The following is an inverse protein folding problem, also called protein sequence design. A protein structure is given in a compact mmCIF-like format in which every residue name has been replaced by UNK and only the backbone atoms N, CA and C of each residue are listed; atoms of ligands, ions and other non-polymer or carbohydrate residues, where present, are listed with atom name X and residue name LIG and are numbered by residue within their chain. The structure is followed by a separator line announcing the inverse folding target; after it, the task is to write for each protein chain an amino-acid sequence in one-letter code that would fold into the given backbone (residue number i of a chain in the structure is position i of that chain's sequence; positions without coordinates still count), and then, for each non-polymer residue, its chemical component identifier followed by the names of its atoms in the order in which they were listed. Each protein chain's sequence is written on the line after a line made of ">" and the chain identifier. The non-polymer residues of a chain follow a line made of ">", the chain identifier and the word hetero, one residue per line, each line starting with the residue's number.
data_IF_728586491284
#
_entry.id   IF_728586491284
#
_cell.length_a   1.000
_cell.length_b   1.000
_cell.length_c   1.000
_cell.angle_alpha   90.00
_cell.angle_beta   90.00
_cell.angle_gamma   90.00
#
_symmetry.space_group_name_H-M   'P 1'
#
loop_
_entity.id
_entity.type
_entity.pdbx_description
1 polymer ?
#
# COMPACT_ATOMS: atom_id res chain seq x y z
N UNK A 1 3.82 16.64 -17.01
CA UNK A 1 3.18 15.68 -16.35
C UNK A 1 2.02 15.96 -15.66
N UNK A 2 0.44 16.15 -16.06
CA UNK A 2 -0.33 16.66 -15.12
C UNK A 2 -0.77 16.04 -14.40
N UNK A 3 -1.21 16.07 -12.64
CA UNK A 3 -1.44 15.27 -11.88
C UNK A 3 -2.38 14.46 -12.29
N UNK A 4 -3.80 14.68 -13.72
CA UNK A 4 -4.65 13.56 -14.08
C UNK A 4 -3.67 12.61 -14.49
N UNK A 5 -2.89 12.67 -15.30
CA UNK A 5 -1.59 11.98 -16.37
C UNK A 5 -0.90 11.26 -15.26
N UNK A 6 -0.70 11.42 -14.42
CA UNK A 6 0.26 10.64 -13.28
C UNK A 6 -0.49 9.77 -12.57
N UNK A 7 -1.98 9.75 -12.42
CA UNK A 7 -3.13 9.09 -12.17
C UNK A 7 -3.44 8.11 -12.63
N UNK A 8 -3.86 8.53 -13.66
CA UNK A 8 -4.04 7.34 -15.03
C UNK A 8 -2.79 6.53 -15.66
N UNK A 9 -1.42 6.87 -15.27
CA UNK A 9 -0.69 5.90 -15.94
C UNK A 9 -0.18 5.26 -15.04
N UNK A 10 -0.49 5.88 -13.32
CA UNK A 10 -0.41 4.85 -11.67
C UNK A 10 -1.34 3.65 -11.73
N UNK A 11 -2.42 3.63 -12.67
CA UNK A 11 -3.92 3.02 -12.58
C UNK A 11 -3.70 1.75 -14.07
N UNK A 12 -2.42 2.32 -14.98
CA UNK A 12 -2.70 1.59 -15.80
C UNK A 12 -2.30 0.03 -16.14
N UNK A 13 -1.53 -0.32 -14.76
CA UNK A 13 -1.32 -2.07 -14.63
C UNK A 13 -1.77 -3.02 -14.17
N UNK A 14 -2.49 -3.28 -14.63
CA UNK A 14 -3.23 -4.28 -13.64
C UNK A 14 -2.81 -4.81 -12.36
N UNK A 15 -1.61 -5.12 -11.97
CA UNK A 15 -0.80 -5.22 -10.68
C UNK A 15 -1.20 -4.32 -9.75
N UNK A 16 -0.86 -3.00 -9.90
CA UNK A 16 -1.44 -1.54 -9.21
C UNK A 16 -2.54 -1.81 -8.62
N UNK A 17 -3.27 -2.36 -9.96
CA UNK A 17 -5.33 -1.90 -9.86
C UNK A 17 -5.56 -2.98 -8.71
N UNK A 18 -5.06 -4.15 -8.89
CA UNK A 18 -5.13 -4.94 -7.43
C UNK A 18 -4.47 -4.90 -6.01
N UNK A 19 -3.43 -4.33 -6.01
CA UNK A 19 -3.21 -3.85 -4.47
C UNK A 19 -4.31 -2.48 -4.24
N UNK A 20 -4.48 -1.42 -4.95
CA UNK A 20 -5.75 -0.37 -4.63
C UNK A 20 -7.04 -1.52 -4.56
N UNK A 21 -7.67 -2.95 -5.14
CA UNK A 21 -8.66 -3.47 -4.60
C UNK A 21 -8.72 -3.95 -3.35
N UNK A 22 -7.13 -4.76 -2.78
CA UNK A 22 -6.79 -5.28 -2.17
C UNK A 22 -6.82 -4.08 -0.44
N UNK A 23 -6.10 -2.53 -0.81
CA UNK A 23 -6.27 -1.75 0.35
C UNK A 23 -7.64 -0.92 0.19
N UNK A 24 -8.83 -1.16 -0.52
CA UNK A 24 -10.72 -0.91 -0.40
C UNK A 24 -10.43 -1.85 0.96
N UNK A 25 -10.04 -2.60 1.10
CA UNK A 25 -10.90 -3.93 2.40
C UNK A 25 -10.62 -2.99 3.98
N UNK A 26 -9.27 -2.52 3.74
CA UNK A 26 -8.88 -1.81 4.74
C UNK A 26 -7.41 -1.94 4.37
N UNK A 27 -6.63 -1.03 5.69
CA UNK A 27 -4.82 -1.30 5.89
C UNK A 27 -3.96 -2.63 5.48
N UNK A 28 -3.04 -2.59 5.15
CA UNK A 28 -2.53 -3.97 4.86
C UNK A 28 -0.99 -3.76 4.98
N UNK A 29 -0.10 -4.66 5.58
CA UNK A 29 1.38 -4.33 5.35
C UNK A 29 1.82 -4.68 4.02
N UNK A 30 2.83 -4.74 3.45
CA UNK A 30 2.98 -4.66 2.38
C UNK A 30 3.64 -6.31 1.81
N UNK A 31 3.72 -6.62 3.09
CA UNK A 31 3.72 -8.45 2.81
C UNK A 31 2.50 -9.11 3.13
N UNK A 32 1.33 -8.39 3.49
CA UNK A 32 0.11 -8.70 3.19
C UNK A 32 -0.53 -8.30 2.21
N UNK A 33 0.04 -7.43 1.33
CA UNK A 33 0.33 -6.91 -0.20
C UNK A 33 0.34 -8.01 -0.98
N UNK A 34 1.88 -9.31 -0.40
CA UNK A 34 2.63 -10.18 -1.57
C UNK A 34 1.98 -11.22 -1.38
N UNK A 35 1.00 -11.40 0.06
CA UNK A 35 0.68 -12.64 0.52
C UNK A 35 -0.18 -13.37 -0.57
N UNK A 36 -1.26 -13.09 -1.04
CA UNK A 36 -1.94 -13.40 -1.89
C UNK A 36 -1.37 -13.62 -3.57
N UNK A 37 -0.55 -13.12 -3.98
CA UNK A 37 0.66 -12.95 -4.90
C UNK A 37 1.71 -13.82 -4.92
N UNK A 38 1.60 -14.98 -6.04
CA UNK A 38 3.05 -15.49 -6.37
C UNK A 38 4.64 -14.39 -6.67
N UNK A 39 4.37 -13.18 -6.57
CA UNK A 39 5.07 -11.94 -6.51
C UNK A 39 5.84 -11.99 -5.15
N UNK A 40 7.30 -11.18 -5.64
CA UNK A 40 8.58 -10.75 -4.25
C UNK A 40 7.62 -9.45 -3.71
N UNK A 41 7.63 -9.30 -2.57
CA UNK A 41 7.64 -7.55 -1.52
C UNK A 41 8.64 -7.18 -2.77
N UNK A 42 9.73 -7.24 -3.00
CA UNK A 42 10.23 -5.98 -4.09
C UNK A 42 9.20 -5.55 -5.33
N UNK A 43 9.04 -6.28 -5.97
CA UNK A 43 7.59 -6.04 -6.96
C UNK A 43 6.42 -5.57 -6.53
N UNK A 44 6.37 -5.64 -5.33
CA UNK A 44 4.93 -4.87 -4.70
C UNK A 44 5.62 -3.18 -4.28
N UNK A 45 6.76 -3.23 -3.64
CA UNK A 45 7.27 -2.32 -3.43
C UNK A 45 7.33 -0.89 -4.41
N UNK A 46 7.90 -1.79 -5.45
CA UNK A 46 8.24 -1.01 -6.77
C UNK A 46 6.59 -0.14 -7.30
N UNK A 47 5.49 -1.05 -7.38
CA UNK A 47 4.00 -0.50 -7.31
C UNK A 47 3.81 0.21 -6.14
N UNK A 48 3.86 0.55 -5.18
CA UNK A 48 3.82 1.40 -4.17
C UNK A 48 4.17 2.76 -4.28
N UNK A 49 5.78 2.73 -4.97
CA UNK A 49 6.53 3.29 -4.99
C UNK A 49 6.10 4.37 -6.26
N UNK A 50 5.48 3.98 -7.42
CA UNK A 50 4.58 4.54 -7.91
C UNK A 50 3.29 5.51 -7.64
N UNK A 51 2.13 4.55 -6.68
CA UNK A 51 1.10 4.73 -6.33
C UNK A 51 1.06 5.90 -5.40
N UNK A 52 2.40 6.01 -4.74
CA UNK A 52 2.56 7.01 -3.71
C UNK A 52 2.46 8.70 -3.97
N UNK A 53 3.38 8.84 -5.11
CA UNK A 53 3.67 10.19 -5.70
C UNK A 53 1.94 10.96 -6.29
N UNK A 54 0.94 9.38 -6.89
CA UNK A 54 0.01 9.65 -7.65
C UNK A 54 -1.07 10.28 -6.58
N UNK A 55 -0.69 10.06 -5.24
CA UNK A 55 -1.80 10.41 -4.03
C UNK A 55 -2.24 9.23 -3.86
N UNK A 56 -2.76 8.28 -4.62
CA UNK A 56 -3.43 7.05 -4.13
C UNK A 56 -3.07 6.20 -3.42
N UNK A 57 -2.08 5.87 -2.31
CA UNK A 57 -1.65 6.01 -1.13
C UNK A 57 -1.00 6.65 -0.23
N UNK A 58 -1.53 6.03 0.84
CA UNK A 58 -0.68 6.55 2.21
C UNK A 58 0.11 5.50 2.68
N UNK A 59 1.69 6.10 2.95
CA UNK A 59 2.37 4.78 4.25
C UNK A 59 1.68 5.70 5.72
N UNK A 60 1.65 4.91 6.20
CA UNK A 60 1.69 4.93 8.25
C UNK A 60 2.61 4.10 8.31
N UNK A 61 3.88 4.61 8.84
CA UNK A 61 4.37 4.45 9.68
C UNK A 61 3.67 4.23 11.26
N UNK A 62 3.61 2.71 11.23
CA UNK A 62 2.97 2.57 12.61
C UNK A 62 4.27 1.85 13.92
N UNK A 63 4.60 3.31 14.00
CA UNK A 63 5.97 3.13 15.19
C UNK A 63 4.66 2.70 16.67
N UNK A 64 4.42 1.64 16.47
CA UNK A 64 4.66 0.85 18.45
C UNK A 64 4.40 -0.82 18.46
N UNK A 65 5.63 -0.94 18.20
CA UNK A 65 5.82 -2.28 19.22
C UNK A 65 6.32 -2.41 20.23
N UNK A 66 4.79 -2.32 21.12
CA UNK A 66 4.45 -2.79 22.27
C UNK A 66 4.64 -4.36 22.40
N UNK A 67 5.23 -5.05 22.46
CA UNK A 67 5.26 -6.32 23.40
C UNK A 67 4.74 -6.77 24.35
N UNK A 68 3.32 -7.22 24.36
CA UNK A 68 2.76 -7.52 25.64
C UNK A 68 2.33 -8.97 25.33
N UNK A 69 3.02 -9.80 26.54
CA UNK A 69 3.30 -11.20 26.91
C UNK A 69 3.54 -12.40 25.78
N UNK A 70 4.80 -13.19 26.01
CA UNK A 70 4.42 -14.99 25.92
C UNK A 70 5.02 -15.66 24.67
N UNK A 71 6.72 -15.77 25.18
CA UNK A 71 6.99 -16.78 24.83
C UNK A 71 7.01 -17.30 22.95
N UNK A 72 7.95 -17.92 22.48
CA UNK A 72 7.76 -19.12 21.37
C UNK A 72 8.58 -18.03 20.22
N UNK A 73 10.15 -18.08 20.43
CA UNK A 73 11.02 -18.25 19.11
C UNK A 73 10.07 -18.35 17.69
N UNK A 74 10.08 -17.54 16.71
CA UNK A 74 10.62 -17.10 15.54
C UNK A 74 10.66 -16.10 14.78
N UNK A 75 11.77 -15.32 14.37
CA UNK A 75 12.23 -14.57 13.33
C UNK A 75 11.83 -13.14 13.23
N UNK A 76 11.94 -12.32 13.59
CA UNK A 76 11.00 -10.53 13.65
C UNK A 76 11.03 -10.43 12.46
N UNK A 77 10.58 -10.45 11.57
CA UNK A 77 10.29 -9.59 10.04
C UNK A 77 10.61 -8.01 10.61
N UNK A 78 11.28 -6.99 9.55
CA UNK A 78 11.82 -6.07 9.13
C UNK A 78 10.31 -5.19 9.43
N UNK A 79 10.90 -4.14 9.40
CA UNK A 79 10.24 -2.64 9.92
C UNK A 79 8.62 -2.74 9.16
N UNK A 80 7.55 -3.66 9.31
CA UNK A 80 6.63 -3.38 7.79
C UNK A 80 5.76 -2.35 7.99
N UNK A 81 6.04 -1.25 6.97
CA UNK A 81 5.03 0.20 6.86
C UNK A 81 3.78 -0.12 5.85
N UNK A 82 2.71 0.20 6.97
CA UNK A 82 1.34 -0.34 6.87
C UNK A 82 0.96 0.89 5.55
N UNK A 83 0.21 -0.11 4.79
CA UNK A 83 -0.26 1.18 3.52
C UNK A 83 -1.92 0.94 3.29
N UNK A 84 -2.28 2.42 3.67
CA UNK A 84 -3.68 2.64 3.85
C UNK A 84 -4.35 2.93 2.00
N UNK A 85 -4.97 2.71 1.59
CA UNK A 85 -6.14 2.75 0.76
C UNK A 85 -6.01 4.97 0.21
N UNK A 86 -6.60 5.14 -0.53
CA UNK A 86 -6.87 6.57 -0.94
C UNK A 86 -7.01 7.65 0.43
N UNK A 87 -6.41 7.95 0.70
CA UNK A 87 -6.49 9.42 2.22
C UNK A 87 -7.67 10.42 1.54
N UNK A 88 -9.14 10.10 1.55
CA UNK A 88 -10.30 11.27 1.43
C UNK A 88 -10.57 11.65 0.15
N UNK A 89 -11.25 11.26 -0.40
CA UNK A 89 -12.17 11.27 -1.93
C UNK A 89 -12.08 12.80 -2.55
N UNK A 90 -11.64 12.32 -3.28
CA UNK A 90 -11.93 14.28 -4.63
C UNK A 90 -12.87 14.29 -4.29
N UNK A 91 -12.98 15.99 -4.44
CA UNK A 91 -14.67 15.95 -3.96
C UNK A 91 -15.34 16.40 -5.45
N UNK A 92 -16.15 16.45 -5.39
CA UNK A 92 -17.08 15.80 -7.06
C UNK A 92 -17.35 17.12 -7.69
N UNK A 93 -16.50 18.24 -7.95
CA UNK A 93 -16.40 19.58 -8.51
C UNK A 93 -16.01 19.47 -9.16
N UNK A 94 -16.42 18.13 -10.14
CA UNK A 94 -16.41 18.78 -12.01
C UNK A 94 -17.88 19.02 -12.46
N UNK A 95 -17.99 19.94 -12.73
CA UNK A 95 -19.04 21.21 -13.69
C UNK A 95 -18.54 21.63 -14.65
#
# INVERSE_FOLDING_TARGET
>A
MDGLSTIFLALADPSRRALMEQLQKGEATVTELAAPHTISVLFISRHLNVLEPAGLITETSSARWRRAGHSGEKSLPPMQKKIQGPARPVPADVT
#
